data_IF_474314237390
#
_entry.id   IF_474314237390
#
_cell.length_a   1.000
_cell.length_b   1.000
_cell.length_c   1.000
_cell.angle_alpha   90.00
_cell.angle_beta   90.00
_cell.angle_gamma   90.00
#
_symmetry.space_group_name_H-M   'P 1'
#
loop_
_entity.id
_entity.type
_entity.pdbx_description
1 polymer ?
#
# COMPACT_ATOMS: atom_id res chain seq x y z
N UNK A 1 -1.57 -8.24 -28.35
CA UNK A 1 -1.64 -9.50 -27.54
C UNK A 1 -2.86 -10.50 -27.94
N UNK A 2 -2.34 -11.62 -28.23
CA UNK A 2 -3.68 -12.55 -28.37
C UNK A 2 -4.41 -12.78 -27.11
N UNK A 3 -5.43 -13.13 -26.98
CA UNK A 3 -6.24 -13.28 -25.63
C UNK A 3 -5.93 -14.72 -25.58
N UNK A 4 -4.81 -14.71 -23.99
CA UNK A 4 -4.68 -16.10 -23.45
C UNK A 4 -5.54 -17.29 -23.45
N UNK A 5 -5.18 -18.48 -23.59
CA UNK A 5 -6.23 -19.38 -23.69
C UNK A 5 -7.04 -20.19 -22.34
N UNK A 6 -8.05 -20.37 -22.32
CA UNK A 6 -8.68 -20.44 -20.33
C UNK A 6 -8.24 -21.72 -19.82
N UNK A 7 -6.96 -22.53 -20.74
CA UNK A 7 -6.57 -23.37 -20.46
C UNK A 7 -5.29 -22.63 -19.71
N UNK A 8 -4.19 -21.35 -20.27
CA UNK A 8 -3.54 -20.68 -20.16
C UNK A 8 -3.59 -20.24 -18.83
N UNK A 9 -4.97 -19.48 -18.86
CA UNK A 9 -5.40 -18.73 -17.57
C UNK A 9 -5.47 -19.58 -16.33
N UNK A 10 -5.87 -20.77 -16.47
CA UNK A 10 -5.93 -21.96 -15.08
C UNK A 10 -4.76 -21.73 -14.48
N UNK A 11 -3.49 -22.12 -15.76
CA UNK A 11 -2.28 -22.68 -15.26
C UNK A 11 -1.67 -21.38 -14.67
N UNK A 12 -1.97 -20.85 -14.96
CA UNK A 12 -1.37 -19.03 -14.32
C UNK A 12 -2.23 -18.93 -13.07
N UNK A 13 -3.08 -19.42 -12.36
CA UNK A 13 -3.99 -19.44 -11.37
C UNK A 13 -3.52 -20.04 -10.58
N UNK A 14 -3.32 -21.29 -11.23
CA UNK A 14 -2.84 -22.26 -10.15
C UNK A 14 -1.48 -22.55 -10.23
N UNK A 15 -0.47 -21.94 -10.28
CA UNK A 15 1.34 -21.51 -9.90
C UNK A 15 0.88 -20.72 -8.97
N UNK A 16 -0.06 -19.74 -9.77
CA UNK A 16 0.05 -18.62 -8.78
C UNK A 16 -0.48 -19.00 -6.98
N UNK A 17 -1.68 -19.31 -6.70
CA UNK A 17 -2.14 -20.31 -5.90
C UNK A 17 -1.27 -20.87 -4.97
N UNK A 18 -0.70 -21.90 -6.20
CA UNK A 18 0.50 -22.63 -5.29
C UNK A 18 1.79 -21.68 -4.36
N UNK A 19 2.03 -20.95 -5.59
CA UNK A 19 3.24 -20.43 -5.12
C UNK A 19 3.16 -19.38 -3.75
N UNK A 20 1.59 -19.03 -3.64
CA UNK A 20 1.27 -18.48 -2.33
C UNK A 20 1.15 -19.35 -1.07
N UNK A 21 0.74 -20.38 -1.27
CA UNK A 21 0.63 -21.08 0.23
C UNK A 21 2.54 -21.70 0.41
N UNK A 22 2.93 -22.38 -0.89
CA UNK A 22 4.45 -22.56 -0.58
C UNK A 22 5.87 -21.65 -0.09
N UNK A 23 5.14 -20.50 -0.43
CA UNK A 23 6.05 -19.68 0.03
C UNK A 23 5.74 -18.65 1.44
N UNK A 24 4.56 -19.41 2.36
CA UNK A 24 4.02 -18.72 3.24
C UNK A 24 3.72 -17.42 3.26
N UNK A 25 3.14 -16.99 2.50
CA UNK A 25 2.60 -15.88 1.71
C UNK A 25 0.70 -15.86 2.08
N UNK A 26 0.48 -16.36 3.18
CA UNK A 26 -0.92 -17.20 3.27
C UNK A 26 -1.71 -15.95 3.76
N UNK A 27 -1.24 -14.44 4.06
CA UNK A 27 -2.09 -13.36 3.96
C UNK A 27 -2.89 -13.07 2.76
N UNK A 28 -2.16 -13.66 1.41
CA UNK A 28 -2.38 -13.05 -0.14
C UNK A 28 -3.44 -14.59 -0.60
N UNK A 29 -3.37 -15.24 0.07
CA UNK A 29 -3.97 -16.74 -0.37
C UNK A 29 -5.61 -16.56 -0.21
N UNK A 30 -6.46 -15.50 0.68
CA UNK A 30 -7.75 -15.43 -0.14
C UNK A 30 -8.30 -14.89 -0.94
N UNK A 31 -6.94 -13.43 -1.75
CA UNK A 31 -7.36 -12.94 -2.72
C UNK A 31 -7.62 -14.17 -4.24
N UNK A 32 -7.17 -15.08 -3.72
CA UNK A 32 -7.77 -16.03 -5.10
C UNK A 32 -9.20 -16.67 -5.33
N UNK A 33 -10.00 -16.00 -4.34
CA UNK A 33 -11.71 -16.35 -3.66
C UNK A 33 -12.23 -14.87 -3.90
N UNK A 34 -13.52 -15.57 -4.43
CA UNK A 34 -14.56 -14.06 -4.53
C UNK A 34 -15.21 -13.65 -3.19
N UNK A 35 -16.00 -12.41 -2.96
CA UNK A 35 -16.35 -12.31 -1.92
C UNK A 35 -16.72 -13.32 -0.78
N UNK A 36 -18.16 -13.98 -1.59
CA UNK A 36 -18.67 -15.32 -1.24
C UNK A 36 -17.87 -15.96 -1.81
N UNK A 37 -17.62 -16.67 -1.34
CA UNK A 37 -16.73 -18.35 -2.17
C UNK A 37 -17.36 -19.51 -1.31
N UNK A 38 -16.95 -20.95 -1.93
CA UNK A 38 -16.68 -22.49 -1.01
C UNK A 38 -15.44 -22.67 -1.27
N UNK A 39 -14.48 -22.68 -0.03
CA UNK A 39 -13.43 -23.36 0.11
C UNK A 39 -13.52 -25.20 1.22
N UNK A 40 -13.53 -26.31 0.22
CA UNK A 40 -13.58 -26.93 1.09
C UNK A 40 -12.37 -27.98 0.83
N UNK A 41 -12.20 -28.72 2.19
CA UNK A 41 -10.99 -29.56 2.06
C UNK A 41 -11.62 -31.00 2.47
N UNK A 42 -12.05 -31.70 1.82
CA UNK A 42 -12.77 -33.22 2.57
C UNK A 42 -12.17 -34.23 1.84
N UNK A 43 -12.61 -35.76 2.18
CA UNK A 43 -12.45 -36.74 1.60
C UNK A 43 -12.70 -36.98 0.64
N UNK A 44 -12.27 -38.24 -0.73
CA UNK A 44 -12.75 -38.42 -1.26
C UNK A 44 -14.05 -39.44 -0.93
N UNK A 45 -13.89 -40.00 -0.24
CA UNK A 45 -15.39 -40.51 0.13
C UNK A 45 -16.55 -39.37 1.09
N UNK A 46 -16.11 -38.49 1.31
CA UNK A 46 -17.32 -37.66 1.45
C UNK A 46 -17.81 -36.89 0.85
N UNK A 47 -16.76 -36.08 0.05
CA UNK A 47 -17.24 -35.57 -1.52
C UNK A 47 -18.37 -37.15 -2.43
N UNK A 48 -18.25 -38.06 -2.39
CA UNK A 48 -18.78 -39.16 -3.29
C UNK A 48 -20.24 -39.34 -2.55
N UNK A 49 -20.42 -39.25 -0.97
CA UNK A 49 -21.17 -39.12 -0.94
C UNK A 49 -22.17 -38.02 -0.05
N UNK A 50 -21.78 -37.01 -0.81
CA UNK A 50 -22.26 -35.26 -0.69
C UNK A 50 -22.44 -35.18 0.63
N UNK A 51 -21.24 -35.44 2.01
CA UNK A 51 -21.52 -34.69 3.05
C UNK A 51 -20.81 -33.60 3.05
N UNK A 52 -21.55 -32.99 3.72
CA UNK A 52 -20.96 -31.42 4.13
C UNK A 52 -20.07 -31.42 5.13
N UNK A 53 -20.00 -32.16 6.16
CA UNK A 53 -18.57 -32.24 6.65
C UNK A 53 -17.16 -32.24 5.74
N UNK A 54 -16.22 -30.97 6.32
CA UNK A 54 -14.70 -31.07 5.72
C UNK A 54 -13.71 -30.61 6.53
N UNK A 55 -12.18 -31.14 6.73
CA UNK A 55 -11.22 -30.22 7.30
C UNK A 55 -11.04 -29.48 7.58
N UNK A 56 -11.39 -28.61 6.31
CA UNK A 56 -11.74 -27.14 6.00
C UNK A 56 -12.64 -27.07 5.26
N UNK A 57 -13.30 -25.83 5.95
CA UNK A 57 -14.75 -24.98 5.32
C UNK A 57 -15.28 -24.06 5.28
N UNK A 58 -14.75 -22.95 4.64
CA UNK A 58 -15.52 -21.63 4.47
C UNK A 58 -16.15 -20.54 3.40
N UNK A 59 -17.13 -20.35 4.03
CA UNK A 59 -18.22 -19.81 2.82
C UNK A 59 -18.12 -18.63 2.59
N UNK A 60 -17.05 -17.57 3.01
CA UNK A 60 -16.41 -16.28 2.30
C UNK A 60 -14.92 -16.27 2.87
N UNK A 61 -14.67 -15.26 2.12
CA UNK A 61 -13.50 -14.65 1.94
C UNK A 61 -12.74 -14.63 3.22
N UNK A 62 -13.21 -13.50 4.42
CA UNK A 62 -13.39 -13.27 5.67
C UNK A 62 -13.16 -14.70 6.36
N UNK A 63 -13.72 -15.54 5.99
CA UNK A 63 -13.42 -17.12 7.01
C UNK A 63 -11.79 -17.47 6.53
N UNK A 64 -11.67 -17.68 5.28
CA UNK A 64 -10.66 -18.10 5.25
C UNK A 64 -9.29 -16.79 5.67
N UNK A 65 -9.52 -15.45 6.28
CA UNK A 65 -8.58 -14.57 6.33
C UNK A 65 -8.10 -14.74 8.06
N UNK A 66 -9.61 -15.47 8.67
CA UNK A 66 -9.84 -15.64 9.62
C UNK A 66 -8.90 -17.22 10.41
N UNK A 67 -8.85 -18.22 9.02
CA UNK A 67 -8.52 -19.22 9.26
C UNK A 67 -6.51 -19.00 9.53
N UNK A 68 -6.23 -18.01 8.26
CA UNK A 68 -4.71 -17.30 8.20
C UNK A 68 -4.42 -17.16 9.84
N UNK A 69 -5.06 -16.29 10.31
CA UNK A 69 -5.03 -15.76 12.09
C UNK A 69 -4.92 -17.07 12.83
N UNK A 70 -5.95 -17.41 12.88
CA UNK A 70 -5.71 -19.20 13.26
C UNK A 70 -4.39 -19.93 13.22
N UNK A 71 -4.01 -20.08 12.19
CA UNK A 71 -2.73 -20.56 11.74
C UNK A 71 -1.65 -19.59 11.83
N UNK A 72 -1.26 -18.59 12.33
CA UNK A 72 -0.40 -17.43 12.70
C UNK A 72 -0.15 -17.75 14.51
N UNK A 73 -1.27 -17.74 15.02
CA UNK A 73 -1.57 -17.41 16.53
C UNK A 73 -1.74 -18.65 17.36
N UNK A 74 -2.24 -19.79 16.80
CA UNK A 74 -2.67 -21.19 17.41
C UNK A 74 -1.98 -22.14 16.95
N UNK A 75 -0.97 -22.68 17.86
CA UNK A 75 -0.07 -24.08 17.90
C UNK A 75 0.15 -24.36 16.45
N UNK A 76 1.38 -23.64 16.37
CA UNK A 76 2.39 -25.29 15.30
C UNK A 76 3.76 -25.52 16.49
N UNK A 77 3.67 -26.47 17.16
CA UNK A 77 4.77 -26.78 18.16
C UNK A 77 5.90 -27.11 17.38
N UNK A 78 5.87 -27.69 16.00
CA UNK A 78 6.87 -28.31 15.48
C UNK A 78 7.06 -27.80 13.87
N UNK A 79 8.15 -26.72 13.33
CA UNK A 79 8.39 -25.95 12.10
C UNK A 79 8.23 -27.39 10.97
N UNK A 80 7.37 -27.02 10.27
CA UNK A 80 7.07 -27.95 8.85
C UNK A 80 7.05 -26.89 7.44
N UNK A 81 7.42 -27.52 6.55
CA UNK A 81 6.91 -26.48 5.14
C UNK A 81 6.09 -27.92 4.13
N UNK A 82 5.94 -27.09 3.57
CA UNK A 82 4.79 -27.84 2.39
C UNK A 82 5.09 -27.79 0.88
N UNK A 83 5.21 -28.55 0.07
CA UNK A 83 5.17 -28.10 -1.55
C UNK A 83 4.09 -28.69 -2.42
N UNK A 84 3.54 -28.10 -2.68
CA UNK A 84 2.62 -28.69 -3.46
C UNK A 84 2.83 -28.91 -5.09
N UNK A 85 2.40 -30.07 -5.61
CA UNK A 85 2.91 -30.75 -6.91
C UNK A 85 1.30 -30.41 -7.90
N UNK A 86 1.01 -29.33 -8.85
CA UNK A 86 -0.18 -29.53 -9.23
C UNK A 86 0.17 -29.87 -10.78
N UNK A 87 -1.24 -30.71 -10.74
CA UNK A 87 -0.79 -31.26 -12.04
C UNK A 87 -1.78 -30.40 -13.26
N UNK A 88 -1.55 -30.60 -14.60
CA UNK A 88 -2.58 -29.78 -15.52
C UNK A 88 -3.77 -29.73 -15.11
N UNK A 89 -4.63 -28.92 -15.33
CA UNK A 89 -6.09 -28.22 -14.91
C UNK A 89 -6.50 -29.00 -17.04
N UNK A 90 -7.79 -30.11 -16.20
CA UNK A 90 -8.76 -30.24 -17.29
C UNK A 90 -10.27 -29.66 -16.97
N UNK A 91 -10.14 -28.73 -18.13
CA UNK A 91 -11.29 -28.40 -18.20
C UNK A 91 -12.83 -28.96 -18.32
N UNK A 92 -13.86 -28.89 -17.40
CA UNK A 92 -14.82 -30.41 -17.71
C UNK A 92 -15.67 -29.53 -17.85
N UNK A 93 -16.35 -28.26 -17.56
CA UNK A 93 -17.30 -27.28 -18.42
C UNK A 93 -16.97 -25.96 -18.19
N UNK A 94 -16.87 -25.17 -19.65
CA UNK A 94 -16.91 -24.01 -19.88
C UNK A 94 -17.78 -23.05 -20.50
N UNK A 95 -18.50 -22.06 -20.44
CA UNK A 95 -19.79 -20.98 -20.71
C UNK A 95 -18.71 -19.55 -20.71
N UNK A 96 -19.77 -19.15 -21.02
CA UNK A 96 -19.25 -17.41 -21.28
C UNK A 96 -18.48 -16.88 -19.70
N UNK A 97 -19.28 -17.29 -18.95
CA UNK A 97 -19.61 -16.85 -17.10
C UNK A 97 -18.66 -17.78 -16.56
N UNK A 98 -19.04 -18.68 -16.55
CA UNK A 98 -18.41 -20.06 -15.55
C UNK A 98 -17.31 -20.92 -16.36
N UNK A 99 -16.53 -21.38 -15.63
CA UNK A 99 -15.71 -22.81 -16.01
C UNK A 99 -15.85 -23.31 -14.57
N UNK A 100 -15.62 -24.76 -14.84
CA UNK A 100 -15.31 -25.46 -14.06
C UNK A 100 -14.33 -26.44 -14.33
N UNK A 101 -13.43 -26.77 -13.46
CA UNK A 101 -12.16 -27.45 -13.91
C UNK A 101 -11.55 -28.34 -12.45
N UNK A 102 -10.72 -29.29 -13.03
CA UNK A 102 -10.02 -30.41 -12.23
C UNK A 102 -8.75 -30.37 -12.50
N UNK A 103 -8.81 -30.08 -11.16
CA UNK A 103 -6.82 -30.38 -11.22
C UNK A 103 -6.14 -31.49 -10.07
N UNK A 104 -5.34 -32.34 -10.51
CA UNK A 104 -4.73 -33.44 -10.18
C UNK A 104 -3.95 -32.75 -8.83
N UNK A 105 -3.80 -33.20 -7.54
CA UNK A 105 -2.29 -32.39 -6.28
C UNK A 105 -1.76 -33.95 -5.44
N UNK A 106 -0.93 -33.19 -5.47
CA UNK A 106 0.00 -33.83 -4.36
C UNK A 106 0.73 -32.76 -3.40
N UNK A 107 0.18 -32.64 -2.07
CA UNK A 107 1.32 -32.03 -1.09
C UNK A 107 2.58 -33.06 -0.25
N UNK A 108 3.45 -32.65 -0.59
CA UNK A 108 4.37 -33.10 0.24
C UNK A 108 4.60 -32.21 1.60
N UNK A 109 4.99 -32.67 2.73
CA UNK A 109 5.32 -32.04 4.07
C UNK A 109 7.01 -32.76 4.62
N UNK A 110 7.20 -31.78 4.78
CA UNK A 110 8.33 -31.61 5.45
C UNK A 110 8.51 -30.88 6.81
N UNK A 111 9.12 -32.01 7.72
CA UNK A 111 9.47 -31.49 8.79
C UNK A 111 10.38 -31.25 9.84
N UNK A 112 11.48 -31.43 10.80
CA UNK A 112 12.49 -31.17 11.80
C UNK A 112 13.10 -32.17 11.37
N UNK A 113 14.22 -32.21 10.52
CA UNK A 113 15.30 -33.86 10.60
C UNK A 113 15.50 -34.09 8.91
N UNK A 114 14.99 -33.24 7.56
CA UNK A 114 14.88 -33.47 6.33
C UNK A 114 13.91 -34.61 5.61
N UNK A 115 13.01 -35.23 6.95
CA UNK A 115 12.22 -36.20 6.73
C UNK A 115 10.99 -35.77 5.99
N UNK A 116 10.94 -36.25 4.79
CA UNK A 116 9.42 -35.86 3.56
C UNK A 116 8.61 -36.86 3.57
N UNK A 117 7.83 -36.78 3.68
CA UNK A 117 6.46 -37.74 3.67
C UNK A 117 5.32 -36.56 2.50
N UNK A 118 4.63 -37.94 1.80
CA UNK A 118 3.01 -37.49 1.07
C UNK A 118 2.06 -36.99 2.20
N UNK A 119 2.01 -35.66 2.54
CA UNK A 119 0.87 -35.43 3.35
C UNK A 119 -0.68 -35.77 2.64
N UNK A 120 -0.55 -35.05 1.59
CA UNK A 120 -2.22 -35.37 1.06
C UNK A 120 -2.01 -35.33 -0.28
N UNK A 121 -2.64 -35.87 -1.13
CA UNK A 121 -2.96 -36.04 -2.34
C UNK A 121 -4.63 -36.18 -3.24
N UNK A 122 -5.09 -35.90 -4.33
CA UNK A 122 -6.41 -35.55 -4.56
C UNK A 122 -6.48 -34.82 -5.90
N UNK A 123 -7.66 -33.89 -6.21
CA UNK A 123 -8.59 -33.00 -7.35
C UNK A 123 -9.06 -32.18 -6.39
N UNK A 124 -8.52 -30.85 -7.30
CA UNK A 124 -9.38 -29.54 -6.72
C UNK A 124 -10.46 -29.60 -7.83
N UNK A 125 -11.26 -29.37 -7.50
CA UNK A 125 -12.85 -28.65 -8.10
C UNK A 125 -13.32 -27.66 -7.84
N UNK A 126 -12.48 -27.09 -9.21
CA UNK A 126 -12.93 -25.46 -8.84
C UNK A 126 -14.17 -25.09 -9.81
N UNK A 127 -15.14 -24.14 -9.09
CA UNK A 127 -15.94 -23.53 -10.26
C UNK A 127 -15.31 -22.17 -10.39
N UNK A 128 -15.37 -21.52 -11.38
CA UNK A 128 -14.51 -20.20 -11.48
C UNK A 128 -15.72 -19.76 -12.26
N UNK A 129 -15.37 -18.22 -12.03
CA UNK A 129 -16.44 -16.92 -12.91
C UNK A 129 -15.43 -16.65 -13.38
N UNK A 130 -15.54 -16.73 -15.26
CA UNK A 130 -15.12 -15.72 -15.62
C UNK A 130 -15.36 -14.27 -15.13
N UNK A 131 -14.49 -13.34 -15.30
CA UNK A 131 -14.85 -11.81 -14.67
C UNK A 131 -15.61 -11.30 -15.41
N UNK A 132 -17.12 -10.98 -15.29
CA UNK A 132 -18.14 -10.11 -16.34
C UNK A 132 -17.73 -8.65 -15.20
N UNK A 133 -16.88 -7.98 -16.06
CA UNK A 133 -17.31 -6.65 -15.25
C UNK A 133 -15.91 -5.81 -14.16
N UNK A 134 -15.16 -7.13 -14.10
CA UNK A 134 -14.03 -6.49 -13.46
C UNK A 134 -13.15 -6.44 -14.90
N UNK A 135 -12.65 -5.17 -15.29
CA UNK A 135 -11.46 -4.98 -15.93
C UNK A 135 -10.66 -5.94 -15.41
N UNK A 136 -9.46 -6.90 -16.10
CA UNK A 136 -8.68 -7.78 -15.70
C UNK A 136 -7.72 -6.61 -15.21
N UNK A 137 -7.12 -6.35 -13.90
CA UNK A 137 -5.87 -5.50 -13.61
C UNK A 137 -5.30 -5.71 -14.98
N UNK A 138 -5.06 -4.49 -15.38
CA UNK A 138 -4.31 -4.20 -16.70
C UNK A 138 -2.95 -4.95 -16.33
N UNK A 139 -2.91 -6.26 -17.53
CA UNK A 139 -1.63 -6.67 -18.28
C UNK A 139 -1.19 -6.30 -19.06
N UNK A 140 -0.45 -4.58 -18.76
CA UNK A 140 0.24 -4.08 -19.98
C UNK A 140 0.45 -2.83 -19.38
N UNK A 141 0.62 -2.37 -18.35
CA UNK A 141 0.86 -0.93 -17.89
C UNK A 141 2.07 -0.95 -17.08
N UNK A 142 3.29 -0.72 -17.20
CA UNK A 142 4.47 -0.96 -16.58
C UNK A 142 4.04 0.60 -15.27
N UNK A 143 4.06 0.04 -13.87
CA UNK A 143 3.59 1.17 -12.90
C UNK A 143 4.94 1.95 -12.98
N UNK A 144 5.14 3.20 -13.61
CA UNK A 144 5.38 4.49 -13.40
C UNK A 144 5.88 5.48 -11.58
N UNK A 145 6.61 5.24 -11.20
CA UNK A 145 6.92 5.83 -10.33
C UNK A 145 7.86 6.85 -10.17
N UNK A 146 7.75 8.54 -10.06
CA UNK A 146 8.71 9.12 -9.33
C UNK A 146 9.22 9.19 -7.83
N UNK A 147 10.47 9.10 -7.89
CA UNK A 147 11.07 8.75 -6.92
C UNK A 147 12.30 10.25 -6.52
N UNK A 148 11.82 11.39 -6.13
CA UNK A 148 12.31 12.71 -5.22
C UNK A 148 13.18 11.77 -4.32
N UNK A 149 14.61 12.01 -4.63
CA UNK A 149 15.33 12.05 -3.72
C UNK A 149 15.75 12.48 -2.32
N UNK A 150 14.72 13.38 -1.97
CA UNK A 150 15.05 14.37 -0.83
C UNK A 150 15.92 15.58 -0.84
N UNK A 151 16.56 15.45 0.64
CA UNK A 151 18.03 16.18 0.92
C UNK A 151 18.69 15.31 0.68
N UNK A 152 19.90 15.93 -0.29
CA UNK A 152 20.61 15.76 -0.95
C UNK A 152 22.07 15.00 0.00
N UNK A 153 22.15 15.54 1.10
CA UNK A 153 22.95 15.44 2.25
C UNK A 153 22.35 14.36 2.99
N UNK A 154 21.04 13.92 3.04
CA UNK A 154 20.60 13.16 4.14
C UNK A 154 20.66 11.26 3.14
N UNK A 155 19.96 10.54 4.00
CA UNK A 155 20.17 9.41 3.10
C UNK A 155 19.07 8.90 2.19
N UNK A 156 18.47 9.87 1.77
CA UNK A 156 17.64 9.98 0.45
C UNK A 156 18.40 9.57 -0.71
N UNK A 157 19.63 9.71 -0.97
CA UNK A 157 19.92 9.22 -2.26
C UNK A 157 20.56 8.00 -2.30
N UNK A 158 20.92 7.35 -1.19
CA UNK A 158 21.40 6.08 -0.62
C UNK A 158 20.17 5.00 -0.81
N UNK A 159 18.76 5.16 -0.13
CA UNK A 159 17.94 4.68 -0.35
C UNK A 159 17.11 4.26 -1.17
N UNK A 160 17.31 5.74 -2.42
CA UNK A 160 16.57 5.63 -3.41
C UNK A 160 17.42 4.73 -4.28
N UNK A 161 18.39 4.94 -4.31
CA UNK A 161 19.65 3.65 -5.18
C UNK A 161 19.07 2.38 -4.75
N UNK A 162 19.43 1.78 -3.57
CA UNK A 162 18.95 0.78 -3.33
C UNK A 162 17.87 0.54 -3.67
N UNK A 163 16.60 1.38 -3.75
CA UNK A 163 15.48 1.05 -4.18
C UNK A 163 15.46 0.64 -5.88
N UNK A 164 15.91 1.46 -6.26
CA UNK A 164 16.19 0.92 -7.91
C UNK A 164 17.28 -0.24 -7.93
N UNK A 165 17.84 -0.67 -7.42
CA UNK A 165 19.20 -1.65 -7.30
C UNK A 165 17.89 -3.04 -7.13
N UNK A 166 17.02 -2.53 -5.89
CA UNK A 166 16.03 -4.27 -5.47
C UNK A 166 14.96 -4.13 -6.40
N UNK A 167 14.74 -3.74 -7.37
CA UNK A 167 13.80 -3.18 -8.55
C UNK A 167 14.35 -3.67 -9.85
N UNK A 168 15.33 -3.90 -9.78
CA UNK A 168 16.81 -4.10 -11.25
C UNK A 168 15.80 -5.44 -12.07
N UNK A 169 15.81 -5.08 -12.86
CA UNK A 169 15.18 -6.30 -14.04
C UNK A 169 13.56 -7.06 -14.04
N UNK A 170 13.21 -5.72 -12.81
CA UNK A 170 11.28 -5.59 -12.92
C UNK A 170 11.05 -5.59 -14.25
N UNK A 171 9.89 -5.75 -14.95
CA UNK A 171 8.90 -5.20 -15.94
C UNK A 171 7.82 -4.57 -15.74
N UNK A 172 7.38 -4.83 -14.34
CA UNK A 172 6.05 -4.20 -14.12
C UNK A 172 5.99 -3.29 -13.47
N UNK A 173 7.39 -2.46 -12.86
CA UNK A 173 7.83 -1.11 -12.60
C UNK A 173 8.66 -0.31 -13.18
N UNK A 174 8.50 0.87 -12.99
CA UNK A 174 9.75 1.57 -13.86
C UNK A 174 9.77 2.75 -13.21
N UNK A 175 10.88 2.68 -12.39
CA UNK A 175 11.52 4.04 -11.66
C UNK A 175 12.17 5.51 -11.98
N UNK A 176 11.49 6.29 -11.93
CA UNK A 176 12.46 7.33 -12.31
C UNK A 176 12.74 8.26 -11.26
N UNK A 177 14.27 8.53 -10.69
CA UNK A 177 14.69 9.82 -9.94
C UNK A 177 14.64 10.63 -10.18
N UNK A 178 14.43 11.53 -9.37
CA UNK A 178 14.70 13.47 -9.46
C UNK A 178 15.50 13.48 -8.89
N UNK A 179 16.64 14.21 -9.16
CA UNK A 179 17.58 14.86 -7.96
C UNK A 179 18.53 15.15 -8.67
N UNK A 180 19.60 16.04 -7.70
CA UNK A 180 20.93 16.79 -8.09
C UNK A 180 21.89 14.99 -9.05
N UNK A 181 22.28 15.33 -10.30
CA UNK A 181 22.77 14.42 -11.02
C UNK A 181 24.32 13.75 -10.84
N UNK A 182 25.14 14.60 -9.96
CA UNK A 182 26.26 14.44 -9.61
C UNK A 182 25.98 13.83 -8.03
N UNK A 183 24.88 14.83 -6.85
CA UNK A 183 24.78 13.76 -5.77
C UNK A 183 24.95 12.01 -6.07
N UNK A 184 23.81 11.47 -7.16
CA UNK A 184 23.40 10.40 -7.46
C UNK A 184 24.86 9.71 -8.10
N UNK A 185 25.86 10.28 -8.48
CA UNK A 185 27.02 9.28 -9.34
C UNK A 185 28.05 9.74 -8.15
N UNK A 186 28.13 10.24 -7.53
CA UNK A 186 28.90 10.36 -6.29
C UNK A 186 28.20 9.45 -5.28
N UNK A 187 27.29 9.31 -4.99
CA UNK A 187 25.97 8.09 -4.08
C UNK A 187 26.53 6.94 -4.26
N UNK A 188 26.07 6.76 -6.16
CA UNK A 188 26.43 4.93 -6.81
C UNK A 188 27.74 4.53 -6.33
N UNK A 189 28.55 5.25 -6.64
CA UNK A 189 30.00 5.40 -6.47
C UNK A 189 30.24 4.87 -5.12
N UNK A 190 30.04 5.54 -4.16
CA UNK A 190 30.15 5.37 -2.85
C UNK A 190 29.82 3.83 -2.38
N UNK A 191 28.49 3.65 -2.78
CA UNK A 191 27.59 2.13 -2.51
C UNK A 191 28.18 1.12 -3.39
N UNK A 192 29.28 1.57 -4.47
CA UNK A 192 29.30 0.29 -5.43
C UNK A 192 27.79 0.01 -6.51
N UNK A 193 27.00 0.70 -6.91
CA UNK A 193 25.71 0.97 -7.24
C UNK A 193 25.38 1.52 -8.78
N UNK A 194 26.77 1.62 -9.68
CA UNK A 194 26.95 2.51 -10.68
C UNK A 194 26.03 1.77 -11.84
N UNK A 195 25.80 0.56 -11.38
CA UNK A 195 24.73 -0.70 -12.39
C UNK A 195 23.44 -0.22 -12.48
N UNK A 196 23.38 -0.05 -11.18
CA UNK A 196 21.66 0.05 -10.72
C UNK A 196 21.37 1.69 -10.96
N UNK A 197 22.32 2.95 -11.23
CA UNK A 197 22.44 4.22 -11.31
C UNK A 197 22.59 4.26 -13.56
N UNK A 198 23.32 3.39 -13.69
CA UNK A 198 23.19 3.37 -15.39
C UNK A 198 21.87 2.55 -16.10
N UNK A 199 20.89 1.88 -15.78
CA UNK A 199 19.82 1.49 -15.84
C UNK A 199 18.47 2.68 -15.17
N UNK A 200 18.77 3.32 -14.44
CA UNK A 200 17.96 4.04 -13.79
C UNK A 200 17.48 5.82 -15.29
N UNK A 201 16.08 5.58 -15.16
CA UNK A 201 15.88 6.91 -15.52
C UNK A 201 16.20 8.35 -14.46
N UNK A 202 17.41 9.46 -14.98
CA UNK A 202 17.01 10.20 -13.95
C UNK A 202 16.18 11.89 -14.43
N UNK A 203 15.75 12.40 -13.90
CA UNK A 203 15.52 13.74 -14.18
C UNK A 203 15.79 14.83 -13.08
N UNK A 204 16.90 14.95 -13.61
CA UNK A 204 18.18 15.89 -12.92
C UNK A 204 17.40 17.50 -12.26
N UNK A 205 17.50 17.75 -10.91
CA UNK A 205 16.94 19.02 -10.36
C UNK A 205 18.34 20.03 -10.25
N UNK A 206 18.08 21.30 -10.11
CA UNK A 206 19.35 21.86 -9.67
C UNK A 206 20.13 21.46 -9.03
N UNK A 207 21.00 21.51 -9.37
CA UNK A 207 22.66 20.67 -9.23
C UNK A 207 22.77 21.65 -7.89
N UNK A 208 23.74 20.56 -7.03
CA UNK A 208 24.31 20.85 -5.55
C UNK A 208 25.75 21.67 -5.91
N UNK A 209 26.52 22.57 -5.43
CA UNK A 209 27.68 22.68 -6.35
C UNK A 209 28.70 21.44 -5.56
N UNK A 210 29.86 21.30 -5.68
CA UNK A 210 30.81 20.85 -4.80
C UNK A 210 31.25 20.87 -3.33
N UNK A 211 31.01 21.72 -3.17
CA UNK A 211 31.17 22.16 -1.79
C UNK A 211 30.33 21.86 -0.87
N UNK A 212 28.95 21.87 -1.57
CA UNK A 212 27.40 21.59 -0.90
C UNK A 212 27.22 20.11 -0.59
N UNK A 213 27.38 19.08 -1.56
CA UNK A 213 27.21 18.26 -1.31
C UNK A 213 28.00 17.13 -0.10
N UNK A 214 28.03 17.74 1.08
CA UNK A 214 28.39 16.95 2.13
C UNK A 214 27.37 15.64 3.28
N UNK A 215 27.48 14.44 2.74
CA UNK A 215 26.82 13.81 3.97
C UNK A 215 26.71 13.69 5.32
N UNK A 216 25.32 13.90 5.78
CA UNK A 216 25.54 15.05 7.09
C UNK A 216 25.34 15.92 7.42
N UNK A 217 25.93 17.08 6.67
CA UNK A 217 25.73 18.64 6.98
C UNK A 217 24.76 19.07 5.88
N UNK A 218 23.46 19.77 6.84
CA UNK A 218 23.02 20.64 6.72
C UNK A 218 23.09 21.88 6.08
N UNK A 219 22.80 22.01 4.69
CA UNK A 219 23.00 23.53 4.19
C UNK A 219 21.54 24.07 3.69
N UNK A 220 21.56 25.06 2.62
CA UNK A 220 20.62 25.81 2.19
C UNK A 220 20.73 25.51 0.92
N UNK A 221 21.38 24.79 0.19
CA UNK A 221 21.84 24.07 -1.17
C UNK A 221 20.78 23.04 -1.60
N UNK A 222 21.17 21.91 -0.29
CA UNK A 222 20.54 20.76 0.20
C UNK A 222 18.66 21.06 -0.09
N UNK A 223 18.34 22.03 0.62
CA UNK A 223 17.21 22.09 0.75
C UNK A 223 16.38 22.64 -0.08
N UNK A 224 17.04 23.72 -0.86
CA UNK A 224 16.25 24.07 -2.50
C UNK A 224 16.46 22.89 -3.32
N UNK A 225 17.36 22.23 -3.71
CA UNK A 225 17.65 20.82 -4.68
C UNK A 225 16.75 19.92 -4.01
N UNK A 226 16.02 19.34 -2.82
CA UNK A 226 14.96 18.58 -2.07
C UNK A 226 13.79 18.70 -2.74
N UNK A 227 13.21 20.34 -2.71
CA UNK A 227 12.25 21.12 -2.73
C UNK A 227 11.68 21.12 -4.22
N UNK A 228 13.01 21.64 -5.14
CA UNK A 228 13.00 21.28 -6.86
C UNK A 228 12.67 19.80 -7.20
N UNK A 229 13.67 19.26 -6.79
CA UNK A 229 13.12 18.01 -7.00
C UNK A 229 11.48 16.93 -6.89
N UNK A 230 11.41 17.70 -5.75
CA UNK A 230 10.05 17.23 -5.21
C UNK A 230 8.73 17.82 -6.52
N UNK A 231 9.11 19.10 -6.32
CA UNK A 231 8.14 19.79 -7.10
C UNK A 231 7.89 19.15 -8.08
N UNK A 232 9.30 18.86 -9.16
CA UNK A 232 9.25 18.82 -10.63
C UNK A 232 8.50 17.11 -10.73
N UNK A 233 8.78 16.13 -9.74
CA UNK A 233 7.95 15.18 -9.39
C UNK A 233 6.60 15.09 -9.55
N UNK A 234 6.13 15.94 -8.73
CA UNK A 234 4.65 16.34 -8.61
C UNK A 234 4.21 16.61 -9.97
N UNK A 235 4.58 17.92 -10.66
CA UNK A 235 4.28 18.35 -11.54
C UNK A 235 3.93 17.29 -12.90
N UNK A 236 5.51 16.51 -12.55
CA UNK A 236 5.56 15.65 -14.04
C UNK A 236 4.01 14.23 -13.77
N UNK A 237 3.56 14.24 -12.06
CA UNK A 237 2.43 13.27 -12.08
C UNK A 237 1.44 13.86 -12.41
N UNK A 238 1.23 15.29 -12.06
CA UNK A 238 -0.10 15.52 -12.61
C UNK A 238 -0.25 15.89 -14.08
N UNK A 239 0.99 15.95 -14.82
CA UNK A 239 0.64 15.70 -16.45
C UNK A 239 0.44 14.40 -16.88
N UNK A 240 0.40 13.41 -15.72
CA UNK A 240 0.47 11.93 -16.21
C UNK A 240 1.35 11.40 -16.49
N UNK A 241 2.46 11.75 -16.36
CA UNK A 241 3.92 11.11 -16.77
C UNK A 241 4.24 10.08 -15.89
N UNK A 242 3.85 10.12 -14.79
CA UNK A 242 3.69 9.26 -13.86
C UNK A 242 2.68 9.22 -12.88
N UNK A 243 2.57 7.46 -12.05
CA UNK A 243 1.25 7.15 -11.57
C UNK A 243 1.27 7.29 -9.96
N UNK A 244 2.22 7.95 -9.32
CA UNK A 244 2.18 8.23 -7.88
C UNK A 244 3.83 8.46 -8.03
N UNK A 245 4.24 9.35 -7.17
CA UNK A 245 5.49 9.90 -6.46
C UNK A 245 5.69 9.52 -4.82
N UNK A 246 6.49 8.83 -4.91
CA UNK A 246 7.49 8.07 -3.49
C UNK A 246 8.55 9.12 -2.87
N UNK A 247 8.72 10.34 -2.03
CA UNK A 247 9.68 10.95 -1.92
C UNK A 247 10.52 10.30 -0.67
N UNK A 248 11.92 10.49 -1.19
CA UNK A 248 12.94 10.28 0.05
C UNK A 248 12.95 11.36 1.11
N UNK A 249 13.00 11.26 2.09
CA UNK A 249 13.70 11.77 3.43
C UNK A 249 13.87 13.68 2.78
N UNK A 250 13.49 15.00 3.64
CA UNK A 250 13.85 16.24 3.58
C UNK A 250 14.06 16.26 4.95
N UNK A 251 14.93 17.65 5.02
CA UNK A 251 15.23 18.20 6.21
C UNK A 251 14.73 19.63 6.47
N UNK A 252 13.55 19.80 7.16
CA UNK A 252 12.93 21.51 7.39
C UNK A 252 14.14 22.24 7.61
N UNK A 253 15.25 22.60 8.31
CA UNK A 253 15.89 23.28 8.71
C UNK A 253 16.92 23.44 7.20
N UNK A 254 17.09 22.74 6.42
CA UNK A 254 18.06 23.25 5.10
C UNK A 254 16.46 23.79 4.48
N UNK A 255 15.27 23.29 4.30
CA UNK A 255 14.22 24.21 3.77
C UNK A 255 14.57 25.40 3.92
N UNK A 256 14.76 25.75 5.22
CA UNK A 256 14.38 26.86 6.02
C UNK A 256 15.22 27.69 5.68
N UNK A 257 16.92 27.39 5.80
CA UNK A 257 17.82 28.17 5.18
C UNK A 257 17.80 28.36 3.44
N UNK A 258 16.88 27.88 2.79
CA UNK A 258 17.33 28.28 1.16
C UNK A 258 15.98 29.08 1.34
N UNK A 259 15.50 29.52 2.45
CA UNK A 259 14.63 30.58 2.27
C UNK A 259 12.91 30.48 2.02
N UNK A 260 12.91 29.06 1.74
CA UNK A 260 11.63 28.16 1.15
C UNK A 260 10.32 28.47 2.06
N UNK A 261 9.40 28.70 1.94
CA UNK A 261 8.21 28.35 2.65
C UNK A 261 7.45 26.69 2.45
N UNK A 262 7.51 25.94 3.44
CA UNK A 262 7.49 24.49 3.93
C UNK A 262 7.44 24.11 4.76
N UNK A 263 5.87 23.65 4.77
CA UNK A 263 5.47 23.16 6.32
C UNK A 263 4.74 21.45 5.80
N UNK A 264 5.19 20.93 5.18
CA UNK A 264 5.46 19.56 4.39
C UNK A 264 4.93 19.37 3.09
N UNK A 265 4.62 17.80 2.60
CA UNK A 265 4.48 17.40 1.59
C UNK A 265 2.35 18.06 1.14
N UNK A 266 2.25 17.59 1.70
CA UNK A 266 0.55 18.31 1.49
C UNK A 266 0.50 19.83 1.29
N UNK A 267 1.03 20.48 1.86
CA UNK A 267 1.45 22.22 1.35
C UNK A 267 1.91 22.36 -0.61
N UNK A 268 3.07 21.59 0.18
CA UNK A 268 3.96 21.43 -1.19
C UNK A 268 2.71 21.30 -2.41
N UNK A 269 2.00 19.53 -2.32
CA UNK A 269 1.27 19.27 -3.51
C UNK A 269 0.38 20.06 -3.55
N UNK A 270 -0.04 20.98 -2.89
CA UNK A 270 -1.40 21.75 -3.10
C UNK A 270 -1.09 23.13 -3.98
N UNK A 271 0.39 23.88 -3.24
CA UNK A 271 0.96 24.73 -4.12
C UNK A 271 1.03 24.35 -5.43
N UNK A 272 1.74 22.98 -5.71
CA UNK A 272 2.29 22.64 -7.09
C UNK A 272 1.29 22.53 -7.87
N UNK A 273 -0.14 21.63 -7.70
CA UNK A 273 -1.01 21.27 -8.19
C UNK A 273 -2.07 22.73 -8.08
N UNK A 274 -1.78 23.97 -7.79
CA UNK A 274 -2.34 25.10 -7.78
C UNK A 274 -4.13 24.93 -7.29
N UNK A 275 -3.70 24.35 -6.23
CA UNK A 275 -4.83 24.09 -5.25
C UNK A 275 -4.64 24.67 -3.38
N UNK A 276 -5.70 24.87 -3.32
CA UNK A 276 -6.04 25.28 -1.73
C UNK A 276 -5.51 24.17 -0.89
N UNK A 277 -4.49 24.35 0.38
CA UNK A 277 -4.10 23.72 1.24
C UNK A 277 -5.13 22.72 1.74
N UNK A 278 -6.30 23.24 2.02
CA UNK A 278 -7.40 22.43 2.92
C UNK A 278 -8.15 21.02 1.85
N UNK A 279 -7.65 21.30 0.30
CA UNK A 279 -8.24 20.30 -0.54
C UNK A 279 -7.12 19.09 -0.27
N UNK A 280 -5.86 19.41 0.07
CA UNK A 280 -5.25 18.12 0.14
C UNK A 280 -5.21 17.47 1.67
N UNK A 281 -5.17 15.99 1.62
CA UNK A 281 -5.60 15.36 2.79
C UNK A 281 -4.26 13.89 2.63
N UNK A 282 -3.94 13.97 4.22
CA UNK A 282 -3.37 12.98 4.73
C UNK A 282 -4.03 11.27 4.86
N UNK A 283 -3.81 10.35 4.05
CA UNK A 283 -4.15 9.29 4.28
C UNK A 283 -3.15 8.41 4.99
N UNK A 284 -3.54 7.74 6.25
CA UNK A 284 -2.70 6.85 6.55
C UNK A 284 -2.93 5.07 5.88
N UNK A 285 -2.17 4.41 6.11
CA UNK A 285 -2.14 3.08 5.31
C UNK A 285 -0.97 1.94 6.39
N UNK A 286 -1.77 1.39 7.73
CA UNK A 286 -0.98 0.54 8.13
C UNK A 286 -1.60 -0.19 9.16
N UNK A 287 -1.25 -1.57 9.10
CA UNK A 287 -1.66 -2.54 10.44
C UNK A 287 -3.50 -2.83 9.99
N UNK A 288 -3.74 -2.82 8.81
CA UNK A 288 -5.36 -3.31 8.59
C UNK A 288 -6.08 -2.28 8.10
N UNK A 289 -5.45 -0.90 8.60
CA UNK A 289 -6.23 0.34 8.33
C UNK A 289 -5.73 1.31 7.62
N UNK A 290 -6.65 2.15 7.10
CA UNK A 290 -6.84 3.14 5.85
C UNK A 290 -7.79 4.46 6.53
N UNK A 291 -6.97 5.37 6.77
CA UNK A 291 -7.65 6.44 7.25
C UNK A 291 -7.20 8.05 6.81
N UNK A 292 -8.05 8.10 6.21
CA UNK A 292 -8.00 9.46 5.78
C UNK A 292 -8.36 10.56 6.93
N UNK A 293 -7.77 11.68 6.82
CA UNK A 293 -7.72 12.90 8.32
C UNK A 293 -8.27 14.19 7.17
N UNK A 294 -8.97 14.77 8.44
CA UNK A 294 -9.85 15.77 7.46
C UNK A 294 -8.70 17.13 7.88
N UNK A 295 -8.47 16.96 9.66
CA UNK A 295 -7.35 17.95 9.50
C UNK A 295 -6.71 17.39 10.19
N UNK A 296 -5.09 18.11 10.23
CA UNK A 296 -3.71 17.29 10.13
C UNK A 296 -2.87 18.03 11.63
N UNK A 297 -2.17 18.77 11.36
CA UNK A 297 -1.38 19.34 12.29
C UNK A 297 -1.06 20.55 12.34
N UNK A 298 -2.21 20.69 13.67
CA UNK A 298 -2.72 21.83 14.53
C UNK A 298 -3.05 21.64 15.51
N UNK A 299 -3.22 22.48 16.32
CA UNK A 299 -4.09 22.38 17.45
C UNK A 299 -5.65 21.95 17.41
N UNK A 300 -6.06 20.90 18.41
CA UNK A 300 -7.41 20.39 18.74
C UNK A 300 -7.71 21.93 18.38
N UNK A 301 -7.90 23.01 19.15
CA UNK A 301 -9.04 23.84 19.14
C UNK A 301 -9.05 24.80 17.51
N UNK A 302 -8.01 24.40 16.99
CA UNK A 302 -7.97 25.04 15.41
C UNK A 302 -8.57 23.99 14.63
N UNK A 303 -8.45 23.15 14.81
CA UNK A 303 -9.05 21.52 14.04
C UNK A 303 -10.18 21.96 13.86
N UNK A 304 -10.87 21.94 15.32
CA UNK A 304 -12.45 22.04 15.85
C UNK A 304 -13.17 23.72 15.07
N UNK A 305 -12.48 24.26 14.91
CA UNK A 305 -12.80 25.73 14.38
C UNK A 305 -12.74 26.21 13.42
N UNK A 306 -11.86 25.49 12.38
CA UNK A 306 -12.52 25.25 10.69
C UNK A 306 -13.02 24.38 10.46
N UNK A 307 -13.73 23.07 11.00
CA UNK A 307 -14.33 22.04 10.10
C UNK A 307 -15.79 22.66 9.44
N UNK A 308 -16.00 22.45 8.49
CA UNK A 308 -17.28 21.96 7.75
C UNK A 308 -17.41 20.93 6.87
N UNK A 309 -18.97 20.68 7.13
CA UNK A 309 -19.78 19.82 6.04
C UNK A 309 -18.94 19.14 4.70
N UNK A 310 -18.47 20.38 4.29
CA UNK A 310 -17.65 20.73 2.89
C UNK A 310 -16.73 19.69 3.33
N UNK A 311 -15.44 20.39 4.01
CA UNK A 311 -14.39 19.72 4.56
C UNK A 311 -14.21 18.46 4.54
N UNK A 312 -15.28 17.32 5.26
CA UNK A 312 -15.50 16.34 6.02
C UNK A 312 -15.55 15.41 4.51
N UNK A 313 -17.11 15.97 3.83
CA UNK A 313 -16.92 15.01 2.39
C UNK A 313 -16.13 15.24 1.54
N UNK A 314 -15.14 16.23 1.21
CA UNK A 314 -14.16 16.28 0.45
C UNK A 314 -12.80 15.33 1.10
N UNK A 315 -12.29 15.41 1.87
CA UNK A 315 -11.53 14.13 3.11
C UNK A 315 -11.94 12.92 2.33
N UNK A 316 -13.41 12.76 2.57
CA UNK A 316 -13.75 11.45 2.21
C UNK A 316 -13.80 11.22 0.75
N UNK A 317 -14.32 11.93 0.12
CA UNK A 317 -13.90 11.64 -1.66
C UNK A 317 -12.83 11.55 -1.65
N UNK A 318 -11.66 11.98 -1.32
CA UNK A 318 -10.46 11.75 -1.64
C UNK A 318 -9.93 10.46 -1.03
N UNK A 319 -10.51 10.23 -0.15
CA UNK A 319 -10.00 9.03 0.42
C UNK A 319 -10.07 7.66 -0.76
N UNK A 320 -12.15 7.57 -1.22
CA UNK A 320 -12.28 7.04 -1.99
C UNK A 320 -11.93 7.13 -3.05
N UNK A 321 -11.37 8.14 -3.63
CA UNK A 321 -10.90 8.46 -5.03
C UNK A 321 -9.42 8.07 -5.15
N UNK A 322 -8.72 7.33 -3.87
CA UNK A 322 -7.48 7.04 -3.53
C UNK A 322 -7.38 5.66 -3.28
N UNK A 323 -8.44 5.06 -2.91
CA UNK A 323 -8.89 3.63 -2.89
C UNK A 323 -9.02 3.12 -3.86
N UNK A 324 -9.80 3.72 -4.89
CA UNK A 324 -10.38 3.19 -6.26
C UNK A 324 -8.85 2.95 -7.08
N UNK A 325 -8.29 4.11 -7.05
CA UNK A 325 -6.38 3.85 -7.44
C UNK A 325 -6.13 2.66 -7.12
N UNK A 326 -6.31 2.45 -5.48
CA UNK A 326 -5.59 1.61 -5.00
C UNK A 326 -6.35 -0.13 -5.49
N UNK A 327 -7.51 0.10 -6.12
CA UNK A 327 -7.76 -1.15 -6.25
C UNK A 327 -9.36 -2.06 -5.86
N UNK A 328 -10.04 -0.85 -4.85
CA UNK A 328 -11.14 -0.87 -4.04
C UNK A 328 -12.27 0.50 -4.59
N UNK A 329 -12.61 0.20 -5.76
CA UNK A 329 -13.28 0.74 -6.60
C UNK A 329 -14.69 1.07 -5.82
N UNK A 330 -15.48 0.49 -4.95
CA UNK A 330 -16.70 0.88 -3.88
C UNK A 330 -16.61 0.53 -2.85
N UNK A 331 -15.23 1.27 -1.65
CA UNK A 331 -14.97 0.91 -0.40
C UNK A 331 -16.10 1.68 0.48
N UNK A 332 -16.20 0.70 1.57
CA UNK A 332 -17.47 0.76 2.35
C UNK A 332 -16.14 2.03 3.71
N UNK A 333 -17.12 2.94 3.85
CA UNK A 333 -17.17 4.25 4.64
C UNK A 333 -16.90 3.88 5.88
N UNK A 334 -16.25 4.52 6.86
CA UNK A 334 -16.41 4.73 8.23
C UNK A 334 -16.50 6.18 8.45
N UNK A 335 -17.03 6.72 8.85
CA UNK A 335 -17.14 8.29 9.56
C UNK A 335 -17.01 8.58 10.99
N UNK A 336 -16.24 8.84 11.40
CA UNK A 336 -16.26 9.05 12.85
C UNK A 336 -16.42 10.26 13.29
N UNK A 337 -17.47 10.32 14.28
CA UNK A 337 -17.87 11.75 14.97
C UNK A 337 -16.48 12.22 15.57
N UNK A 338 -16.75 13.75 15.96
CA UNK A 338 -16.15 14.78 16.28
C UNK A 338 -16.11 14.84 17.84
N UNK A 339 -17.33 14.31 18.34
CA UNK A 339 -17.35 13.98 20.21
C UNK A 339 -17.53 12.36 19.99
N UNK A 340 -17.41 11.91 21.30
CA UNK A 340 -17.55 11.01 22.06
C UNK A 340 -18.95 10.87 21.60
N UNK A 341 -19.09 8.90 21.06
CA UNK A 341 -20.54 8.96 20.92
C UNK A 341 -21.22 9.80 19.74
N UNK A 342 -20.11 10.02 18.98
CA UNK A 342 -20.81 11.26 18.12
C UNK A 342 -21.73 12.25 18.77
N UNK A 343 -21.37 12.58 19.76
CA UNK A 343 -22.39 13.97 20.41
C UNK A 343 -23.64 13.04 21.15
N UNK A 344 -23.82 11.95 21.39
CA UNK A 344 -25.47 11.44 21.71
C UNK A 344 -26.76 12.12 21.94
N UNK A 345 -26.70 12.75 20.78
CA UNK A 345 -27.98 13.26 20.11
C UNK A 345 -27.68 14.74 20.88
N UNK A 346 -26.41 15.44 20.82
CA UNK A 346 -26.48 16.54 21.60
C UNK A 346 -25.99 16.78 22.87
N UNK A 347 -25.75 15.40 23.88
CA UNK A 347 -25.29 15.49 25.14
C UNK A 347 -24.15 15.79 25.53
N UNK A 348 -23.29 15.34 24.10
CA UNK A 348 -22.07 15.32 24.20
C UNK A 348 -21.25 16.51 23.65
N UNK A 349 -22.13 17.79 23.12
CA UNK A 349 -21.49 18.42 22.04
C UNK A 349 -22.61 18.27 20.78
N UNK A 350 -22.10 19.56 20.20
CA UNK A 350 -23.69 19.74 19.24
C UNK A 350 -22.94 19.84 17.31
N UNK A 351 -21.61 19.57 17.54
CA UNK A 351 -20.78 19.94 16.40
C UNK A 351 -20.76 18.57 15.63
N UNK A 352 -21.27 17.88 16.05
CA UNK A 352 -21.70 16.40 14.91
C UNK A 352 -22.87 16.68 14.26
N UNK A 353 -24.21 16.85 14.73
CA UNK A 353 -25.35 17.72 14.01
C UNK A 353 -24.98 18.53 13.20
N UNK A 354 -24.21 19.67 13.40
CA UNK A 354 -24.01 20.72 12.16
C UNK A 354 -22.99 20.57 11.40
N UNK A 355 -21.99 19.01 11.72
CA UNK A 355 -20.79 19.57 10.89
C UNK A 355 -20.60 17.95 10.19
N UNK A 356 -20.44 16.66 10.94
CA UNK A 356 -20.75 15.46 10.21
C UNK A 356 -21.80 15.00 10.30
N UNK A 357 -23.04 14.89 10.53
CA UNK A 357 -24.19 14.60 9.97
C UNK A 357 -24.57 14.78 8.36
N UNK A 358 -24.83 16.62 8.59
CA UNK A 358 -24.15 16.76 7.02
C UNK A 358 -23.79 16.33 6.48
N UNK A 359 -22.59 16.43 6.51
CA UNK A 359 -21.33 15.98 5.52
C UNK A 359 -21.71 14.07 5.40
N UNK A 360 -22.18 13.51 6.31
CA UNK A 360 -23.01 11.71 6.08
C UNK A 360 -23.97 11.95 4.74
N UNK A 361 -25.11 12.95 5.14
CA UNK A 361 -25.87 12.61 4.64
C UNK A 361 -25.89 13.21 2.90
N UNK A 362 -24.85 13.94 2.93
CA UNK A 362 -24.45 14.46 1.64
C UNK A 362 -23.80 13.48 0.78
N UNK A 363 -23.05 12.86 1.65
CA UNK A 363 -21.96 11.87 0.76
C UNK A 363 -23.00 10.34 0.42
N UNK A 364 -24.16 10.13 1.21
CA UNK A 364 -24.90 9.10 1.08
C UNK A 364 -25.71 9.34 -0.01
N UNK A 365 -26.21 10.71 0.29
CA UNK A 365 -26.92 11.07 -1.41
C UNK A 365 -25.92 11.09 -2.93
N UNK A 366 -25.15 11.04 -2.85
CA UNK A 366 -23.79 10.56 -3.62
C UNK A 366 -23.35 9.16 -4.21
N UNK A 367 -24.28 8.34 -3.14
CA UNK A 367 -24.25 7.14 -3.30
C UNK A 367 -23.14 6.54 -2.73
N UNK A 368 -22.64 6.60 -1.78
CA UNK A 368 -21.16 6.19 -1.10
C UNK A 368 -22.11 5.14 0.08
N UNK A 369 -21.52 3.76 0.12
CA UNK A 369 -21.71 2.98 0.94
C UNK A 369 -21.08 3.50 2.37
N UNK A 370 -21.74 4.35 3.23
CA UNK A 370 -21.01 4.73 4.26
C UNK A 370 -21.92 4.56 5.93
N UNK A 371 -21.46 4.38 6.63
CA UNK A 371 -21.14 4.26 8.23
C UNK A 371 -20.70 5.70 8.80
N UNK A 372 -21.81 5.77 9.81
CA UNK A 372 -21.87 6.91 10.89
C UNK A 372 -22.55 8.08 10.76
N UNK A 373 -22.20 9.51 10.86
CA UNK A 373 -20.89 9.16 12.26
C UNK A 373 -21.20 8.43 13.28
N UNK A 374 -20.55 8.12 13.85
CA UNK A 374 -20.39 7.23 15.23
C UNK A 374 -19.22 7.24 15.51
N UNK A 375 -19.22 6.36 17.09
CA UNK A 375 -17.78 6.83 17.99
C UNK A 375 -16.74 6.28 17.42
N UNK A 376 -15.65 7.15 17.03
CA UNK A 376 -14.24 6.39 16.47
C UNK A 376 -13.96 4.98 17.34
N UNK A 377 -13.97 4.62 18.29
CA UNK A 377 -13.91 3.63 19.07
C UNK A 377 -14.34 2.39 18.65
N UNK A 378 -15.74 3.05 18.50
CA UNK A 378 -16.54 1.81 18.16
C UNK A 378 -16.35 1.55 16.36
N UNK A 379 -15.89 1.74 15.90
CA UNK A 379 -15.89 1.88 14.17
C UNK A 379 -14.51 1.00 13.85
N UNK A 380 -13.70 1.55 15.25
CA UNK A 380 -12.23 1.12 14.79
C UNK A 380 -11.97 -0.37 15.49
N UNK A 381 -13.15 -0.27 16.40
CA UNK A 381 -13.00 -1.92 17.68
C UNK A 381 -13.67 -2.78 16.20
N UNK A 382 -14.13 -2.81 15.30
CA UNK A 382 -15.08 -3.17 14.29
C UNK A 382 -14.04 -3.93 13.22
N UNK A 383 -13.28 -2.90 12.66
CA UNK A 383 -12.29 -2.91 11.44
C UNK A 383 -13.11 -3.63 10.62
N UNK A 384 -14.30 -3.18 10.34
CA UNK A 384 -15.29 -3.46 8.85
C UNK A 384 -15.18 -2.62 8.18
N UNK A 385 -14.37 -1.50 7.77
CA UNK A 385 -14.20 -0.83 6.70
C UNK A 385 -13.30 -0.46 5.75
N UNK A 386 -13.41 -0.23 4.84
CA UNK A 386 -12.10 -0.07 3.79
C UNK A 386 -11.67 1.13 4.35
N UNK A 387 -12.38 2.17 3.93
CA UNK A 387 -11.90 3.40 4.54
C UNK A 387 -12.48 4.23 5.95
N UNK A 388 -11.59 4.79 6.80
CA UNK A 388 -12.06 5.36 8.30
C UNK A 388 -11.81 6.84 7.71
N UNK A 389 -12.98 8.09 8.39
CA UNK A 389 -12.28 9.30 7.87
C UNK A 389 -12.38 9.60 9.59
N UNK A 390 -11.10 10.24 10.18
CA UNK A 390 -11.47 10.81 11.24
C UNK A 390 -10.89 12.33 10.74
N UNK A 391 -11.54 13.15 11.63
CA UNK A 391 -12.09 14.18 11.95
C UNK A 391 -10.65 15.04 12.30
N UNK A 392 -9.69 14.76 13.41
CA UNK A 392 -8.35 15.51 13.54
C UNK A 392 -7.06 14.38 13.95
N UNK A 393 -6.13 14.96 14.08
CA UNK A 393 -5.00 14.22 13.93
C UNK A 393 -4.53 12.39 14.84
N UNK A 394 -4.68 13.03 15.70
CA UNK A 394 -4.95 12.00 17.06
C UNK A 394 -6.06 10.68 16.88
N UNK A 395 -6.84 11.22 16.55
CA UNK A 395 -8.22 10.18 16.07
C UNK A 395 -8.17 9.09 14.96
N UNK A 396 -7.11 9.51 14.12
CA UNK A 396 -6.26 8.32 13.10
C UNK A 396 -5.13 7.98 13.35
N UNK A 397 -4.46 8.91 14.39
CA UNK A 397 -3.15 8.11 13.91
C UNK A 397 -2.36 7.83 14.90
N UNK A 398 -2.93 7.73 16.16
CA UNK A 398 -3.27 6.60 17.57
C UNK A 398 -3.52 5.31 17.04
N UNK A 399 -4.89 4.70 16.58
CA UNK A 399 -4.78 3.71 16.14
C UNK A 399 -4.02 3.22 15.42
N UNK A 400 -3.42 3.83 14.16
CA UNK A 400 -1.94 3.58 13.35
C UNK A 400 -1.16 3.09 13.84
N UNK A 401 -0.20 3.71 14.34
CA UNK A 401 0.81 3.95 15.25
C UNK A 401 0.59 2.45 16.33
N UNK A 402 -0.65 2.52 17.10
CA UNK A 402 -0.37 1.30 17.63
C UNK A 402 -0.60 -0.06 17.02
N UNK A 403 -0.95 -0.19 15.83
CA UNK A 403 -1.03 -1.22 15.19
C UNK A 403 0.02 -1.77 13.84
N UNK A 404 0.97 -0.68 13.53
CA UNK A 404 1.62 -0.30 12.52
C UNK A 404 2.66 0.04 12.97
N UNK A 405 3.86 0.43 14.28
CA UNK A 405 4.23 1.15 14.88
C UNK A 405 5.51 2.17 13.29
N UNK A 406 6.14 1.29 13.15
CA UNK A 406 7.51 1.25 12.15
C UNK A 406 7.00 0.98 10.40
N UNK A 407 5.62 0.64 10.34
CA UNK A 407 5.08 -0.37 8.98
C UNK A 407 4.13 0.81 7.89
N UNK A 408 3.16 1.57 8.71
CA UNK A 408 2.43 3.12 8.55
C UNK A 408 3.10 3.85 7.24
N UNK A 409 2.55 3.98 5.77
CA UNK A 409 2.46 4.77 4.77
C UNK A 409 1.82 5.88 5.04
N UNK A 410 1.95 7.01 4.60
CA UNK A 410 1.54 8.30 4.84
C UNK A 410 1.62 8.83 3.78
N UNK A 411 0.36 9.46 3.12
CA UNK A 411 0.27 9.39 1.45
C UNK A 411 -0.53 11.19 1.31
N UNK A 412 -0.41 11.81 0.24
CA UNK A 412 -1.18 12.99 0.16
C UNK A 412 -1.78 12.56 -0.47
N UNK A 413 -2.79 13.62 -0.48
CA UNK A 413 -4.13 12.93 -1.06
C UNK A 413 -4.85 13.99 -1.87
N UNK A 414 -5.94 13.86 -2.82
CA UNK A 414 -6.76 15.12 -2.75
C UNK A 414 -6.52 16.39 -4.22
N UNK A 415 -5.50 16.26 -4.50
CA UNK A 415 -4.95 16.45 -5.48
C UNK A 415 -4.56 15.48 -6.78
N UNK A 416 -4.58 15.60 -8.02
CA UNK A 416 -4.65 14.69 -8.62
C UNK A 416 -3.26 13.60 -8.74
N UNK A 417 -2.63 13.57 -7.94
CA UNK A 417 -1.07 13.34 -7.38
C UNK A 417 -1.10 12.26 -6.70
N UNK A 418 -0.89 11.43 -6.17
CA UNK A 418 -0.91 10.00 -5.24
C UNK A 418 1.04 10.63 -5.09
N UNK A 419 1.03 11.36 -3.70
CA UNK A 419 2.67 11.32 -2.57
C UNK A 419 2.49 10.87 -1.50
N UNK A 420 3.43 9.61 -1.34
CA UNK A 420 3.78 9.00 -0.25
C UNK A 420 5.30 9.35 -0.07
N UNK A 421 5.44 9.40 1.16
CA UNK A 421 6.76 10.00 2.06
C UNK A 421 7.56 8.38 2.88
N UNK A 422 8.72 8.19 2.87
CA UNK A 422 8.92 7.22 3.48
C UNK A 422 8.83 8.27 5.31
N UNK A 423 8.60 7.00 6.08
CA UNK A 423 7.83 7.19 7.38
C UNK A 423 9.62 7.90 8.43
N UNK A 424 10.54 8.10 8.00
CA UNK A 424 11.48 8.16 8.69
C UNK A 424 12.40 9.23 7.92
N UNK A 425 13.51 10.03 8.86
CA UNK A 425 13.42 11.24 8.74
C UNK A 425 15.12 11.14 8.10
N UNK A 426 15.77 12.22 7.21
CA UNK A 426 17.15 12.25 6.33
C UNK A 426 18.00 11.42 7.42
N UNK A 427 18.30 11.57 8.57
CA UNK A 427 19.19 10.94 9.01
C UNK A 427 20.64 11.20 8.67
N UNK A 428 21.29 12.35 8.94
CA UNK A 428 22.31 12.89 9.03
C UNK A 428 23.23 12.07 9.40
N UNK A 429 23.43 11.44 10.81
CA UNK A 429 24.00 11.02 11.47
C UNK A 429 24.61 10.13 10.68
N UNK A 430 23.93 9.41 9.86
CA UNK A 430 24.02 8.10 9.12
C UNK A 430 24.43 8.01 7.81
N UNK A 431 23.89 9.00 6.92
CA UNK A 431 23.99 9.45 5.80
C UNK A 431 25.77 9.52 4.93
N UNK A 432 25.67 9.22 3.91
CA UNK A 432 27.09 8.58 2.97
C UNK A 432 27.56 7.26 4.04
N UNK A 433 27.04 6.77 4.86
CA UNK A 433 27.84 5.49 5.43
C UNK A 433 27.36 4.34 4.77
N UNK A 434 26.83 4.23 3.77
CA UNK A 434 25.91 3.30 3.06
C UNK A 434 24.74 1.90 4.47
N UNK A 435 24.34 2.35 5.34
CA UNK A 435 24.27 1.24 6.38
C UNK A 435 22.50 1.84 6.00
N UNK A 436 21.91 2.63 5.68
CA UNK A 436 20.91 3.50 5.61
C UNK A 436 19.86 2.19 5.15
N UNK A 437 18.47 1.49 5.22
CA UNK A 437 17.58 0.65 4.88
C UNK A 437 16.74 1.18 3.86
N UNK A 438 16.65 0.81 2.82
CA UNK A 438 15.80 1.48 1.74
C UNK A 438 14.30 0.53 1.63
N UNK A 439 13.99 -0.44 2.87
CA UNK A 439 13.11 -0.92 3.11
C UNK A 439 11.55 -0.43 3.14
N UNK A 440 11.55 0.45 4.00
CA UNK A 440 10.30 1.07 3.57
C UNK A 440 9.91 1.94 2.48
N UNK A 441 10.43 2.55 1.52
CA UNK A 441 10.59 2.78 0.23
C UNK A 441 10.56 1.86 -0.49
N UNK A 442 10.99 0.39 -0.69
CA UNK A 442 10.55 -0.26 -1.67
C UNK A 442 9.37 -0.86 -1.63
N UNK A 443 8.79 -0.89 0.11
CA UNK A 443 7.41 -1.32 0.37
C UNK A 443 6.10 -0.17 0.29
N UNK A 444 6.55 1.10 -0.09
CA UNK A 444 5.99 1.89 -0.43
C UNK A 444 5.72 1.96 -1.99
N UNK A 445 6.64 1.66 -2.73
CA UNK A 445 6.77 1.30 -4.11
C UNK A 445 5.83 0.33 -4.51
N UNK A 446 6.07 -0.68 -3.66
CA UNK A 446 4.98 -1.64 -4.47
C UNK A 446 3.65 -1.53 -4.12
N UNK A 447 3.36 -0.92 -2.92
CA UNK A 447 2.03 -0.21 -2.61
C UNK A 447 1.33 0.20 -4.26
N UNK A 448 2.00 1.34 -3.90
CA UNK A 448 1.53 2.33 -4.91
C UNK A 448 1.49 1.99 -6.67
N UNK A 449 2.56 0.90 -6.66
CA UNK A 449 2.76 0.47 -8.02
C UNK A 449 1.79 -0.88 -8.18
N UNK A 450 1.26 -1.04 -7.35
CA UNK A 450 0.32 -2.38 -7.35
C UNK A 450 1.40 -3.53 -8.08
N UNK A 451 2.14 -3.72 -6.95
CA UNK A 451 3.47 -4.79 -7.09
C UNK A 451 3.93 -5.43 -6.45
N UNK A 452 4.44 -6.74 -6.21
CA UNK A 452 4.98 -7.36 -5.06
C UNK A 452 6.21 -6.87 -4.97
N UNK A 453 6.76 -6.43 -3.42
CA UNK A 453 7.94 -5.95 -2.88
C UNK A 453 8.94 -6.98 -3.22
N UNK A 454 9.83 -6.50 -3.80
CA UNK A 454 11.18 -7.28 -4.30
C UNK A 454 11.74 -8.31 -2.65
N UNK A 455 12.24 -9.10 -2.73
CA UNK A 455 12.03 -9.85 -1.20
C UNK A 455 14.21 -8.93 -0.64
N UNK A 456 13.85 -8.04 0.31
CA UNK A 456 15.11 -7.49 0.46
C UNK A 456 15.87 -8.69 1.43
N UNK A 457 16.88 -8.90 0.81
CA UNK A 457 17.99 -9.81 0.72
C UNK A 457 18.90 -9.18 2.03
N UNK A 458 19.04 -9.73 2.60
CA UNK A 458 19.65 -9.46 4.14
C UNK A 458 21.22 -8.91 3.46
N UNK A 459 21.55 -7.40 3.41
CA UNK A 459 22.77 -7.66 2.74
C UNK A 459 23.81 -7.94 3.98
N UNK A 460 24.52 -9.04 4.16
CA UNK A 460 25.56 -9.13 4.92
C UNK A 460 26.42 -8.24 4.68
N UNK A 461 26.13 -7.61 5.87
CA UNK A 461 27.35 -6.26 5.86
C UNK A 461 28.82 -6.90 5.59
N UNK A 462 30.04 -6.00 5.12
CA UNK A 462 31.32 -6.48 5.24
C UNK A 462 32.20 -6.41 6.49
#
# INVERSE_FOLDING_TARGET
MEKLSLRDQLLDFNASYTRCIDSDNLESWPGFFADVCHYRVTSAENDRTGLAAGLMYATSRAMLEDRISALRHANVYERQTYRHMVGLPHVVRSDANEAECETPFLVVRIVQGDETFLYATGLYKDPLRHPVGRSPVTQGTVSRIAIPVGDPNGIGPEIALKTVAAYAGRDDVALTLFGPANVLRDTADMLGLGEALAVASVEPSAPVLQDGFRPGEINAQAGAAAVDAATRAIEATQRGRFDAVVAAPHHETAIAQAGIVFSGYPSLVARVCGQPEDSVFLLLIGGGLRIVHVTLHESVQHALGRLSPELVADAARAGVRTLARLGIDTPRIALMGINPHAGEGGLFGTEDGAITEPAAAQLRAEGFDLTGPAGGDMLLASRAHDLYVAIFHDQGHIPIKLLSPQRASAISIGADVLLSSVGHGSAMDIAGKGVASARAMIETVAMLGHVTAPATTKGKAP
#
